data_IF_995140990848
#
_entry.id   IF_995140990848
#
_cell.length_a   1.000
_cell.length_b   1.000
_cell.length_c   1.000
_cell.angle_alpha   90.00
_cell.angle_beta   90.00
_cell.angle_gamma   90.00
#
_symmetry.space_group_name_H-M   'P 1'
#
loop_
_entity.id
_entity.type
_entity.pdbx_description
1 polymer ?
#
# COMPACT_ATOMS: atom_id res chain seq x y z
N UNK A 1 20.00 14.45 -1.65
CA UNK A 1 18.91 13.55 -1.23
C UNK A 1 17.97 14.50 -0.88
N UNK A 2 16.72 14.72 -1.80
CA UNK A 2 15.96 15.91 -1.41
C UNK A 2 15.42 14.99 -0.32
N UNK A 3 15.60 16.07 0.95
CA UNK A 3 14.95 15.99 2.27
C UNK A 3 13.52 16.14 2.61
N UNK A 4 12.96 16.15 1.27
CA UNK A 4 11.38 16.41 1.29
C UNK A 4 10.28 15.53 0.67
N UNK A 5 10.82 14.52 0.00
CA UNK A 5 10.05 13.89 -0.42
C UNK A 5 9.14 12.39 0.39
N UNK A 6 8.22 11.96 0.55
CA UNK A 6 8.01 10.99 1.37
C UNK A 6 8.04 9.62 0.59
N UNK A 7 8.97 9.04 1.84
CA UNK A 7 9.67 7.83 0.97
C UNK A 7 8.17 6.25 0.53
N UNK A 8 8.32 5.73 -0.54
CA UNK A 8 7.68 4.83 -1.00
C UNK A 8 7.73 3.25 -0.70
N UNK A 9 6.59 2.33 -0.38
CA UNK A 9 7.19 1.35 -0.82
C UNK A 9 6.11 0.67 -1.89
N UNK A 10 6.27 -0.23 -2.89
CA UNK A 10 5.58 -0.68 -3.83
C UNK A 10 5.35 -2.01 -3.63
N UNK A 11 4.43 -2.37 -2.97
CA UNK A 11 3.50 -3.77 -3.12
C UNK A 11 2.89 -4.55 -4.06
N UNK A 12 3.74 -5.43 -4.69
CA UNK A 12 3.36 -6.50 -5.97
C UNK A 12 2.49 -7.36 -4.95
N UNK A 13 0.67 -7.12 -5.42
CA UNK A 13 -0.32 -7.66 -4.32
C UNK A 13 -1.19 -7.28 -3.85
N UNK A 14 -2.24 -6.46 -4.14
CA UNK A 14 -3.27 -6.44 -2.78
C UNK A 14 -3.86 -6.67 -2.66
N UNK A 15 -3.55 -7.46 -1.92
CA UNK A 15 -4.11 -9.27 -1.30
C UNK A 15 -4.27 -8.87 0.24
N UNK A 16 -4.63 -9.79 0.83
CA UNK A 16 -4.66 -9.93 2.31
C UNK A 16 -3.40 -9.61 2.92
N UNK A 17 -2.31 -10.49 2.81
CA UNK A 17 -1.30 -10.02 3.33
C UNK A 17 -0.59 -8.80 3.49
N UNK A 18 -0.54 -8.38 1.94
CA UNK A 18 -0.31 -6.79 1.06
C UNK A 18 -1.02 -5.77 2.31
N UNK A 19 -2.48 -5.85 2.45
CA UNK A 19 -3.26 -4.69 3.30
C UNK A 19 -2.54 -5.36 4.89
N UNK A 20 -3.09 -6.44 5.36
CA UNK A 20 -3.16 -7.00 6.65
C UNK A 20 -1.68 -6.83 7.33
N UNK A 21 -0.24 -6.91 6.97
CA UNK A 21 1.02 -6.74 6.93
C UNK A 21 1.97 -5.86 6.79
N UNK A 22 2.28 -6.28 5.30
CA UNK A 22 3.22 -5.07 4.60
C UNK A 22 2.70 -3.71 4.63
N UNK A 23 1.94 -3.47 4.12
CA UNK A 23 1.52 -1.80 3.75
C UNK A 23 1.19 -1.11 5.18
N UNK A 24 0.49 -1.38 6.89
CA UNK A 24 0.88 -1.07 7.83
C UNK A 24 1.84 -1.00 8.49
N UNK A 25 2.49 -1.55 8.46
CA UNK A 25 4.28 -1.66 8.70
C UNK A 25 4.62 -0.47 8.30
N UNK A 26 4.84 -0.42 7.05
CA UNK A 26 5.45 0.71 6.64
C UNK A 26 4.81 1.67 6.45
N UNK A 27 3.56 2.23 6.48
CA UNK A 27 2.50 3.61 6.47
C UNK A 27 2.86 3.97 7.95
N UNK A 28 3.01 2.87 8.92
CA UNK A 28 3.14 3.32 10.62
C UNK A 28 4.80 4.09 10.28
N UNK A 29 5.51 3.69 9.84
CA UNK A 29 7.00 3.82 9.76
C UNK A 29 7.33 5.26 8.67
N UNK A 30 6.19 5.86 8.41
CA UNK A 30 5.69 7.21 7.20
C UNK A 30 6.14 7.07 5.59
N UNK A 31 5.83 5.55 5.22
CA UNK A 31 6.00 5.35 3.54
C UNK A 31 4.78 6.18 3.11
N UNK A 32 4.63 6.48 2.22
CA UNK A 32 3.24 5.69 1.09
C UNK A 32 3.33 4.37 0.23
N UNK A 33 2.27 3.34 0.43
CA UNK A 33 2.23 2.11 0.22
C UNK A 33 1.50 2.19 -1.85
N UNK A 34 2.36 1.79 -2.06
CA UNK A 34 1.62 1.96 -3.64
C UNK A 34 1.63 0.47 -4.07
N UNK A 35 0.63 0.18 -4.11
CA UNK A 35 0.04 -1.67 -4.31
C UNK A 35 0.13 -1.65 -6.07
N UNK A 36 0.54 -2.63 -6.57
CA UNK A 36 0.35 -3.30 -7.77
C UNK A 36 -0.65 -4.60 -7.99
N UNK A 37 -1.77 -4.38 -8.42
CA UNK A 37 -2.21 -5.73 -8.76
C UNK A 37 -3.26 -5.77 -10.17
N UNK A 38 -3.83 -6.97 -10.20
CA UNK A 38 -4.72 -7.01 -11.44
C UNK A 38 -6.10 -6.48 -11.00
N UNK A 39 -6.70 -6.88 -10.11
CA UNK A 39 -7.89 -6.98 -9.16
C UNK A 39 -8.20 -5.86 -9.50
N UNK A 40 -9.74 -5.68 -10.64
CA UNK A 40 -10.00 -3.95 -11.23
C UNK A 40 -10.60 -3.57 -9.56
N UNK A 41 -11.52 -4.16 -8.91
CA UNK A 41 -12.57 -3.58 -7.65
C UNK A 41 -11.43 -3.21 -6.56
N UNK A 42 -10.26 -4.09 -6.77
CA UNK A 42 -9.07 -3.28 -5.14
C UNK A 42 -8.75 -2.15 -5.43
N UNK A 43 -8.49 -2.11 -6.79
CA UNK A 43 -7.42 -1.05 -7.53
C UNK A 43 -8.63 0.21 -7.11
N UNK A 44 -9.70 0.30 -7.88
CA UNK A 44 -10.83 0.81 -7.40
C UNK A 44 -10.89 1.40 -6.40
N UNK A 45 -10.96 0.64 -5.31
CA UNK A 45 -11.30 0.67 -4.14
C UNK A 45 -10.50 1.56 -3.72
N UNK A 46 -9.45 1.24 -3.84
CA UNK A 46 -7.39 2.19 -3.17
C UNK A 46 -7.61 3.18 -3.72
N UNK A 47 -8.32 3.51 -5.00
CA UNK A 47 -7.66 4.88 -5.76
C UNK A 47 -9.03 5.94 -5.50
N UNK A 48 -9.80 5.17 -5.17
CA UNK A 48 -10.80 6.07 -4.34
C UNK A 48 -10.73 6.64 -2.98
N UNK A 49 -10.45 5.54 -1.93
CA UNK A 49 -10.51 6.18 -0.82
C UNK A 49 -9.26 6.72 -0.50
N UNK A 50 -7.93 6.27 -0.82
CA UNK A 50 -6.30 6.07 -0.52
C UNK A 50 -6.16 5.61 1.07
N UNK A 51 -7.03 4.96 1.60
CA UNK A 51 -6.81 4.33 2.96
C UNK A 51 -7.79 3.48 3.00
N UNK A 52 -7.62 2.33 3.62
CA UNK A 52 -8.80 1.54 4.30
C UNK A 52 -8.82 0.92 6.07
N UNK A 53 -9.34 -0.11 6.20
CA UNK A 53 -9.67 -0.13 7.92
C UNK A 53 -8.84 -1.99 8.09
N UNK A 54 -7.82 -1.93 9.05
CA UNK A 54 -7.58 -3.01 8.93
C UNK A 54 -7.69 -3.38 10.78
N UNK A 55 -8.60 -4.60 10.64
CA UNK A 55 -9.12 -5.17 11.96
C UNK A 55 -7.90 -6.04 12.47
N UNK A 56 -7.41 -5.43 13.75
CA UNK A 56 -6.15 -6.87 14.40
C UNK A 56 -7.34 -7.25 15.22
N UNK A 57 -7.61 -8.97 15.10
CA UNK A 57 -8.56 -9.37 16.60
C UNK A 57 -7.61 -10.06 17.47
N UNK A 58 -7.81 -9.62 18.97
CA UNK A 58 -7.12 -10.34 20.20
C UNK A 58 -8.09 -10.74 20.92
N UNK A 59 -7.70 -12.23 22.00
CA UNK A 59 -8.73 -12.42 22.92
C UNK A 59 -9.50 -11.20 24.27
N UNK A 60 -8.56 -9.56 24.15
CA UNK A 60 -9.00 -8.75 25.12
C UNK A 60 -9.75 -8.00 24.01
N UNK A 61 -10.52 -8.24 22.64
CA UNK A 61 -10.88 -7.28 21.79
C UNK A 61 -10.45 -7.05 20.13
N UNK A 62 -11.53 -6.32 19.66
CA UNK A 62 -10.89 -5.72 18.33
C UNK A 62 -10.00 -4.37 18.39
N UNK A 63 -9.04 -4.35 17.96
CA UNK A 63 -8.47 -3.13 17.56
C UNK A 63 -8.61 -2.56 15.98
N UNK A 64 -9.01 -1.19 15.83
CA UNK A 64 -9.53 -0.93 14.62
C UNK A 64 -8.08 0.12 13.74
N UNK A 65 -7.21 -0.02 12.96
CA UNK A 65 -6.43 0.48 12.51
C UNK A 65 -6.85 0.97 11.69
N UNK A 66 -6.21 2.81 11.16
CA UNK A 66 -6.70 2.81 9.59
C UNK A 66 -5.62 3.22 8.96
N UNK A 67 -5.28 2.67 7.83
CA UNK A 67 -3.59 2.53 7.03
C UNK A 67 -3.56 3.61 5.85
N UNK A 68 -3.09 4.22 5.93
CA UNK A 68 -3.02 5.52 5.32
C UNK A 68 -1.40 6.12 5.08
N UNK A 69 -0.42 6.41 4.22
CA UNK A 69 -1.31 7.09 2.95
C UNK A 69 -0.91 5.49 1.81
N UNK A 70 -2.04 5.08 0.90
CA UNK A 70 -2.07 4.29 0.00
C UNK A 70 -2.68 4.82 -1.47
N UNK A 71 -1.76 3.95 -2.23
CA UNK A 71 -2.58 4.02 -3.92
C UNK A 71 -2.42 2.57 -4.23
N UNK A 72 -2.74 2.80 -5.31
CA UNK A 72 -2.56 1.49 -6.08
C UNK A 72 -2.40 1.96 -7.84
N UNK A 73 -2.13 1.11 -8.17
CA UNK A 73 -1.55 1.01 -10.16
C UNK A 73 -2.03 -0.41 -10.57
N UNK A 74 -2.48 -0.22 -11.76
CA UNK A 74 -2.69 -1.45 -12.39
C UNK A 74 -1.25 -2.17 -12.89
N UNK A 75 -1.24 -3.52 -12.20
CA UNK A 75 -0.03 -4.07 -12.53
C UNK A 75 0.27 -4.66 -13.91
N UNK A 76 -0.81 -4.79 -14.83
CA UNK A 76 -0.31 -5.10 -16.30
C UNK A 76 -0.44 -3.81 -17.29
N UNK A 77 -0.21 -2.35 -16.38
CA UNK A 77 0.09 -1.19 -17.05
C UNK A 77 1.66 -1.24 -16.94
N UNK A 78 2.59 -1.88 -17.45
CA UNK A 78 4.02 -1.53 -17.12
C UNK A 78 4.66 -0.27 -16.85
N UNK A 79 4.50 0.32 -17.39
CA UNK A 79 5.09 2.20 -17.74
C UNK A 79 4.57 2.54 -16.68
N UNK A 80 3.30 2.63 -15.79
CA UNK A 80 2.70 2.92 -14.68
C UNK A 80 3.32 2.33 -13.57
N UNK A 81 3.68 1.10 -13.57
CA UNK A 81 4.36 0.01 -12.58
C UNK A 81 5.69 0.85 -12.44
N UNK A 82 6.86 1.08 -13.88
CA UNK A 82 8.08 1.45 -13.45
C UNK A 82 8.18 2.82 -13.10
N UNK A 83 7.38 3.92 -13.37
CA UNK A 83 7.11 4.85 -12.58
C UNK A 83 6.89 5.08 -11.18
N UNK A 84 6.37 4.13 -10.45
CA UNK A 84 6.24 3.90 -9.16
C UNK A 84 7.24 3.21 -8.70
N UNK A 85 7.86 2.40 -9.07
CA UNK A 85 9.22 1.75 -8.78
C UNK A 85 10.43 2.73 -9.06
N UNK A 86 10.24 4.15 -9.94
CA UNK A 86 11.07 5.26 -9.95
C UNK A 86 11.13 5.87 -8.47
N UNK A 87 12.01 5.55 -7.85
CA UNK A 87 12.55 5.85 -6.62
C UNK A 87 11.89 6.10 -5.71
N UNK A 88 11.04 4.50 -5.42
CA UNK A 88 10.90 3.68 -4.10
C UNK A 88 11.87 3.32 -3.64
N UNK A 89 11.63 3.06 -2.14
CA UNK A 89 12.84 2.81 -1.46
C UNK A 89 13.00 1.24 -1.44
N UNK A 90 11.74 1.01 -1.24
CA UNK A 90 11.61 -0.30 -1.10
C UNK A 90 10.54 -1.04 -2.11
N UNK A 91 10.35 -2.49 -2.56
CA UNK A 91 10.13 -3.01 -3.19
C UNK A 91 9.57 -4.80 -2.62
N UNK A 92 8.47 -5.46 -2.59
CA UNK A 92 7.93 -6.53 -2.16
C UNK A 92 6.72 -6.75 -2.46
N UNK A 93 6.70 -8.11 -2.54
CA UNK A 93 6.07 -9.22 -3.16
C UNK A 93 5.03 -9.95 -2.13
#
# INVERSE_FOLDING_TARGET
>A
MNKNKTPKIVIFGAGNIGRSFIAPVFTRGGFEAVFADVAPGILAALKERNHYTLVEKTDAGDTIHQVSPVRAVDARDAEAVARELDGAEICAT
#
